data_IF_370990173859
#
_entry.id   IF_370990173859
#
_cell.length_a   1.000
_cell.length_b   1.000
_cell.length_c   1.000
_cell.angle_alpha   90.00
_cell.angle_beta   90.00
_cell.angle_gamma   90.00
#
_symmetry.space_group_name_H-M   'P 1'
#
loop_
_entity.id
_entity.type
_entity.pdbx_description
1 polymer ?
#
# COMPACT_ATOMS: atom_id res chain seq x y z
N UNK A 1 -2.95 -10.91 -23.27
CA UNK A 1 -4.31 -11.05 -23.01
C UNK A 1 -4.31 -9.94 -21.80
N UNK A 2 -5.21 -8.68 -22.03
CA UNK A 2 -5.32 -7.52 -21.25
C UNK A 2 -6.59 -8.31 -20.20
N UNK A 3 -6.34 -8.50 -18.73
CA UNK A 3 -7.38 -9.18 -18.22
C UNK A 3 -7.90 -7.85 -17.25
N UNK A 4 -9.47 -8.01 -17.09
CA UNK A 4 -10.05 -7.15 -16.70
C UNK A 4 -9.73 -7.05 -15.30
N UNK A 5 -8.94 -6.78 -14.36
CA UNK A 5 -8.21 -6.81 -12.94
C UNK A 5 -7.76 -5.50 -12.75
N UNK A 6 -9.00 -4.64 -12.67
CA UNK A 6 -8.68 -3.25 -12.58
C UNK A 6 -7.57 -3.16 -10.96
N UNK A 7 -6.26 -3.06 -10.91
CA UNK A 7 -6.12 -2.55 -10.17
C UNK A 7 -6.18 -0.91 -9.03
N UNK A 8 -6.94 -1.34 -8.10
CA UNK A 8 -6.84 0.02 -7.09
C UNK A 8 -5.52 0.72 -6.78
N UNK A 9 -5.89 2.39 -7.00
CA UNK A 9 -4.69 2.97 -7.27
C UNK A 9 -4.13 2.95 -5.63
N UNK A 10 -4.50 2.69 -4.48
CA UNK A 10 -4.03 2.70 -3.45
C UNK A 10 -3.09 1.44 -2.84
N UNK A 11 -3.55 0.34 -4.12
CA UNK A 11 -2.58 -0.64 -3.64
C UNK A 11 -1.12 -0.29 -4.58
N UNK A 12 -1.00 -0.22 -5.49
CA UNK A 12 0.01 0.26 -6.13
C UNK A 12 0.65 1.17 -4.99
N UNK A 13 0.26 2.28 -4.35
CA UNK A 13 0.66 2.80 -3.95
C UNK A 13 0.91 1.97 -2.17
N UNK A 14 0.55 1.16 -1.94
CA UNK A 14 0.64 -0.01 -1.05
C UNK A 14 1.92 -0.86 -1.09
N UNK A 15 1.58 -1.26 -2.31
CA UNK A 15 3.03 -1.69 -3.02
C UNK A 15 4.55 -1.41 -3.19
N UNK A 16 4.36 0.18 -3.56
CA UNK A 16 5.86 0.79 -2.93
C UNK A 16 6.05 1.12 -1.91
N UNK A 17 5.64 1.13 -1.08
CA UNK A 17 5.85 1.56 0.78
C UNK A 17 6.47 0.46 1.00
N UNK A 18 5.64 -0.94 0.89
CA UNK A 18 5.75 -2.28 1.71
C UNK A 18 7.49 -2.67 0.93
N UNK A 19 7.49 -1.88 -0.16
CA UNK A 19 8.73 -2.17 -0.66
C UNK A 19 10.12 -1.60 -0.31
N UNK A 20 9.67 -0.22 -0.02
CA UNK A 20 10.44 0.50 0.44
C UNK A 20 10.83 -0.16 2.54
N UNK A 21 9.85 -0.81 2.29
CA UNK A 21 10.11 -1.62 3.83
C UNK A 21 9.39 -1.14 4.94
N UNK A 22 8.15 -0.14 4.22
CA UNK A 22 7.04 0.27 5.43
C UNK A 22 6.01 -0.50 5.98
N UNK A 23 5.64 -0.01 7.19
CA UNK A 23 4.14 -1.16 7.75
C UNK A 23 3.05 0.04 7.19
N UNK A 24 2.00 -0.66 6.00
CA UNK A 24 0.99 -0.10 6.01
C UNK A 24 -0.24 0.24 7.27
N UNK A 25 -0.19 -0.27 8.04
CA UNK A 25 -1.04 -1.09 8.95
C UNK A 25 -0.04 0.25 10.42
N UNK A 26 1.01 0.58 10.34
CA UNK A 26 1.26 1.32 11.45
C UNK A 26 0.07 2.76 11.68
N UNK A 27 0.17 2.98 13.01
CA UNK A 27 -0.41 4.32 13.61
C UNK A 27 0.68 5.36 13.58
N UNK A 28 0.16 6.19 12.55
CA UNK A 28 0.90 7.48 12.23
C UNK A 28 0.24 8.75 12.86
N UNK A 29 0.82 10.07 13.25
CA UNK A 29 0.45 10.72 13.79
C UNK A 29 0.29 12.13 12.11
N UNK A 30 -0.88 12.61 12.36
CA UNK A 30 -1.13 13.51 11.61
C UNK A 30 -0.73 15.03 11.80
N UNK A 31 -0.54 16.05 10.91
CA UNK A 31 0.16 17.48 11.29
C UNK A 31 -0.67 17.81 12.95
N UNK A 32 -1.69 17.36 13.02
CA UNK A 32 -2.72 18.01 14.20
C UNK A 32 -2.32 17.22 15.52
N UNK A 33 -1.44 16.10 15.24
CA UNK A 33 -1.01 14.91 16.30
C UNK A 33 -2.24 14.11 16.49
N UNK A 34 -3.31 13.58 15.50
CA UNK A 34 -4.09 13.43 15.64
C UNK A 34 -4.03 11.54 15.16
N UNK A 35 -3.84 10.55 15.36
CA UNK A 35 -3.26 9.15 15.35
C UNK A 35 -4.08 8.60 13.62
N UNK A 36 -3.45 7.93 12.80
CA UNK A 36 -4.57 7.65 11.78
C UNK A 36 -3.78 6.96 11.35
N UNK A 37 -4.03 5.81 10.48
CA UNK A 37 -2.81 4.53 9.55
C UNK A 37 -2.41 5.24 8.52
N UNK A 38 -1.67 5.01 7.68
CA UNK A 38 -0.52 5.01 6.67
C UNK A 38 -1.78 5.08 5.31
N UNK A 39 -2.36 4.04 5.33
CA UNK A 39 -3.06 3.98 4.51
C UNK A 39 -5.03 3.43 4.92
N UNK A 40 -6.11 3.30 4.24
CA UNK A 40 -6.74 2.23 4.42
C UNK A 40 -6.87 1.04 4.62
N UNK A 41 -7.54 0.59 5.20
CA UNK A 41 -7.51 -0.89 5.60
C UNK A 41 -7.44 -2.08 4.61
N UNK A 42 -8.35 -1.25 3.60
CA UNK A 42 -9.07 -2.34 2.11
C UNK A 42 -7.62 -2.07 1.26
N UNK A 43 -6.50 -1.27 0.99
CA UNK A 43 -5.74 -0.84 0.31
C UNK A 43 -4.31 -2.40 0.97
N UNK A 44 -3.89 -3.17 0.33
CA UNK A 44 -3.34 -4.12 0.35
C UNK A 44 -2.06 -4.09 -1.35
N UNK A 45 -1.14 -4.42 -0.97
CA UNK A 45 0.09 -4.53 -1.69
C UNK A 45 -0.34 -5.20 -2.87
N UNK A 46 -0.16 -5.43 -4.49
CA UNK A 46 -0.21 -6.05 -5.54
C UNK A 46 1.33 -7.34 -4.89
N UNK A 47 0.32 -8.43 -5.13
CA UNK A 47 1.73 -9.46 -4.65
C UNK A 47 2.77 -10.04 -6.10
N UNK A 48 1.74 -9.61 -7.18
CA UNK A 48 2.40 -10.20 -8.69
C UNK A 48 3.42 -9.03 -8.62
N UNK A 49 3.69 -7.80 -8.42
CA UNK A 49 4.86 -7.07 -8.50
C UNK A 49 5.72 -6.57 -7.07
N UNK A 50 5.25 -7.50 -5.94
CA UNK A 50 6.40 -7.75 -4.95
C UNK A 50 7.44 -9.11 -5.23
N UNK A 51 7.05 -9.69 -5.90
CA UNK A 51 7.80 -11.23 -6.32
C UNK A 51 8.88 -10.65 -7.53
N UNK A 52 8.55 -9.93 -8.37
CA UNK A 52 9.69 -8.85 -9.29
C UNK A 52 10.46 -8.21 -8.50
N UNK A 53 10.38 -7.94 -7.50
CA UNK A 53 11.15 -6.61 -6.85
C UNK A 53 12.32 -7.31 -5.81
N UNK A 54 12.30 -8.55 -6.43
CA UNK A 54 13.75 -9.41 -5.41
C UNK A 54 14.60 -10.23 -6.37
#
# INVERSE_FOLDING_TARGET
>A
EVHDNPIHHRDILATVLTSLGLDLHAMIQDVSGRPMTLLPGTAQPVEKLLASAR
#
